data_IF_729602698285
#
_entry.id   IF_729602698285
#
_cell.length_a   1.000
_cell.length_b   1.000
_cell.length_c   1.000
_cell.angle_alpha   90.00
_cell.angle_beta   90.00
_cell.angle_gamma   90.00
#
_symmetry.space_group_name_H-M   'P 1'
#
loop_
_entity.id
_entity.type
_entity.pdbx_description
1 polymer ?
#
# COMPACT_ATOMS: atom_id res chain seq x y z
N UNK A 1 -31.89 8.94 13.58
CA UNK A 1 -31.44 8.79 12.02
C UNK A 1 -31.54 7.70 11.66
N UNK A 2 -30.84 6.28 11.97
CA UNK A 2 -30.09 5.30 11.55
C UNK A 2 -31.79 4.72 11.43
N UNK A 3 -32.90 4.57 12.07
CA UNK A 3 -34.07 3.65 12.05
C UNK A 3 -34.40 4.27 10.77
N UNK A 4 -34.57 5.45 10.39
CA UNK A 4 -35.20 6.07 9.00
C UNK A 4 -33.89 5.61 7.97
N UNK A 5 -32.79 5.76 7.72
CA UNK A 5 -32.08 4.96 6.83
C UNK A 5 -32.42 3.99 6.64
N UNK A 6 -32.30 2.76 7.47
CA UNK A 6 -32.68 1.52 7.54
C UNK A 6 -33.73 1.30 6.83
N UNK A 7 -35.20 1.74 7.25
CA UNK A 7 -35.91 1.60 6.61
C UNK A 7 -36.34 1.48 4.81
N UNK A 8 -35.28 2.95 4.64
CA UNK A 8 -35.39 3.54 3.51
C UNK A 8 -34.67 2.35 2.46
N UNK A 9 -33.35 2.17 2.63
CA UNK A 9 -32.29 1.24 2.30
C UNK A 9 -32.99 -0.31 2.29
N UNK A 10 -33.88 -0.22 3.16
CA UNK A 10 -34.35 -2.02 2.77
C UNK A 10 -35.43 -2.05 1.89
N UNK A 11 -36.44 -0.86 1.82
CA UNK A 11 -37.38 -0.73 0.45
C UNK A 11 -36.68 -0.91 -0.94
N UNK A 12 -35.85 0.53 -0.85
CA UNK A 12 -34.68 0.27 -1.79
C UNK A 12 -34.32 -1.54 -2.15
N UNK A 13 -33.94 -2.36 -1.31
CA UNK A 13 -33.61 -3.21 -1.89
C UNK A 13 -34.85 -4.23 -1.65
N UNK A 14 -35.29 -3.79 -1.97
CA UNK A 14 -36.45 -5.03 -1.55
C UNK A 14 -36.90 -6.17 -0.11
N UNK A 15 -36.25 -5.28 0.76
CA UNK A 15 -36.34 -6.39 1.79
C UNK A 15 -35.48 -7.58 1.71
N UNK A 16 -34.41 -7.18 1.10
CA UNK A 16 -33.79 -8.96 0.91
C UNK A 16 -32.04 -8.50 1.60
N UNK A 17 -31.34 -9.18 1.52
CA UNK A 17 -30.11 -8.65 1.57
C UNK A 17 -29.17 -9.04 0.40
N UNK A 18 -28.51 -7.63 0.05
CA UNK A 18 -28.54 -7.74 -1.75
C UNK A 18 -26.95 -8.58 -1.91
N UNK A 19 -26.46 -9.70 -1.07
CA UNK A 19 -25.71 -10.63 -1.28
C UNK A 19 -25.69 -11.93 -1.13
N UNK A 20 -27.19 -12.37 -1.13
CA UNK A 20 -27.70 -13.83 -0.39
C UNK A 20 -28.99 -13.92 -0.85
N UNK A 21 -29.49 -12.86 -0.80
CA UNK A 21 -31.06 -12.71 -1.20
C UNK A 21 -32.17 -13.48 0.47
N UNK A 22 -31.44 -13.66 1.54
CA UNK A 22 -32.10 -13.57 2.41
C UNK A 22 -32.84 -12.80 3.07
N UNK A 23 -34.22 -12.75 3.57
CA UNK A 23 -34.76 -11.93 4.21
C UNK A 23 -35.11 -11.58 5.65
N UNK A 24 -34.13 -12.41 6.14
CA UNK A 24 -34.51 -12.22 8.08
C UNK A 24 -33.21 -11.41 8.20
N UNK A 25 -32.81 -11.28 9.89
CA UNK A 25 -31.88 -10.60 10.12
C UNK A 25 -31.16 -9.74 9.22
N UNK A 26 -32.03 -8.31 9.11
CA UNK A 26 -31.47 -7.25 8.01
C UNK A 26 -30.92 -6.57 8.97
N UNK A 27 -29.83 -5.72 8.44
CA UNK A 27 -28.81 -4.45 8.76
C UNK A 27 -28.34 -3.50 7.44
N UNK A 28 -28.08 -2.79 7.56
CA UNK A 28 -27.47 -1.82 6.31
C UNK A 28 -26.29 -1.79 7.39
N UNK A 29 -25.59 -1.81 6.28
CA UNK A 29 -23.72 -1.81 5.93
C UNK A 29 -22.88 -0.55 4.99
N UNK A 30 -22.05 0.01 5.37
CA UNK A 30 -21.71 1.41 4.69
C UNK A 30 -20.56 0.04 3.83
N UNK A 31 -20.59 1.21 2.67
CA UNK A 31 -19.69 -0.02 1.25
C UNK A 31 -18.44 0.75 1.63
N UNK A 32 -18.00 2.60 1.51
CA UNK A 32 -17.44 2.95 2.40
C UNK A 32 -17.95 3.36 3.91
N UNK A 33 -16.60 2.74 4.79
CA UNK A 33 -16.85 3.11 5.95
C UNK A 33 -16.70 4.32 6.84
N UNK A 34 -17.48 4.51 8.19
CA UNK A 34 -17.18 5.89 8.68
C UNK A 34 -15.93 6.06 8.85
N UNK A 35 -14.80 5.60 9.42
CA UNK A 35 -13.47 6.04 9.59
C UNK A 35 -12.67 6.22 8.33
N UNK A 36 -13.32 5.81 7.37
CA UNK A 36 -12.72 6.16 5.69
C UNK A 36 -13.41 7.48 4.76
N UNK A 37 -14.27 8.50 5.89
CA UNK A 37 -15.00 9.18 5.60
C UNK A 37 -16.49 8.83 4.51
N UNK A 38 -17.01 7.39 4.65
CA UNK A 38 -18.07 7.04 4.67
C UNK A 38 -19.25 7.85 5.44
N UNK A 39 -20.11 8.34 4.49
CA UNK A 39 -21.39 9.35 5.09
C UNK A 39 -22.65 8.41 5.16
N UNK A 40 -23.55 8.65 5.74
CA UNK A 40 -24.49 7.95 5.80
C UNK A 40 -25.89 8.42 4.94
N UNK A 41 -25.09 8.07 3.55
CA UNK A 41 -26.31 8.68 2.59
C UNK A 41 -26.24 7.32 2.05
N UNK A 42 -28.06 6.82 1.21
CA UNK A 42 -28.14 5.68 0.66
C UNK A 42 -27.69 5.18 -0.59
N UNK A 43 -26.84 6.03 -0.92
CA UNK A 43 -25.45 5.16 -2.32
C UNK A 43 -24.24 4.78 -1.39
N UNK A 44 -24.17 4.93 -0.46
CA UNK A 44 -23.02 4.29 0.59
C UNK A 44 -23.34 3.50 1.51
N UNK A 45 -24.87 3.29 1.33
CA UNK A 45 -25.35 2.10 2.34
C UNK A 45 -25.90 1.02 1.50
N UNK A 46 -25.89 -0.52 2.30
CA UNK A 46 -26.32 -1.51 1.33
C UNK A 46 -27.41 -2.51 2.65
N UNK A 47 -28.21 -3.36 2.12
CA UNK A 47 -28.74 -4.23 3.10
C UNK A 47 -27.84 -5.64 3.17
N UNK A 48 -27.96 -6.14 4.36
CA UNK A 48 -27.31 -7.08 4.23
C UNK A 48 -27.54 -8.32 5.67
N UNK A 49 -27.62 -9.34 5.25
CA UNK A 49 -28.36 -10.43 6.78
C UNK A 49 -26.69 -10.07 7.74
N UNK A 50 -27.27 -10.81 8.90
CA UNK A 50 -26.19 -10.23 9.54
C UNK A 50 -24.69 -11.40 9.32
N UNK A 51 -25.41 -12.69 9.09
CA UNK A 51 -24.17 -13.93 8.05
C UNK A 51 -23.22 -12.85 6.75
N UNK A 52 -23.96 -12.10 6.21
CA UNK A 52 -22.91 -11.37 4.88
C UNK A 52 -22.47 -10.51 5.56
N UNK A 53 -22.94 -9.30 6.46
CA UNK A 53 -22.54 -8.58 7.33
C UNK A 53 -21.01 -9.15 7.93
N UNK A 54 -21.12 -9.94 8.35
CA UNK A 54 -19.73 -10.67 9.40
C UNK A 54 -18.66 -10.69 8.29
N UNK A 55 -19.18 -11.56 7.77
CA UNK A 55 -18.81 -12.24 6.37
C UNK A 55 -17.78 -10.57 5.77
N UNK A 56 -18.31 -9.76 5.59
CA UNK A 56 -18.23 -8.96 4.65
C UNK A 56 -16.78 -7.85 5.70
N UNK A 57 -16.92 -7.35 7.01
CA UNK A 57 -16.66 -7.27 7.95
C UNK A 57 -14.57 -8.05 8.18
N UNK A 58 -14.46 -9.51 7.78
CA UNK A 58 -13.24 -10.77 7.91
C UNK A 58 -13.00 -10.44 7.01
N UNK A 59 -13.41 -10.22 5.26
CA UNK A 59 -13.15 -10.07 4.33
C UNK A 59 -12.33 -8.55 4.02
N UNK A 60 -12.95 -7.41 4.46
CA UNK A 60 -11.96 -6.08 4.57
C UNK A 60 -11.07 -6.35 5.49
N UNK A 61 -11.09 -6.79 6.84
CA UNK A 61 -9.90 -7.00 7.98
C UNK A 61 -8.70 -7.57 7.35
N UNK A 62 -9.15 -8.62 6.72
CA UNK A 62 -7.78 -9.91 6.02
C UNK A 62 -7.16 -8.49 4.41
N UNK A 63 -8.29 -8.50 4.01
CA UNK A 63 -7.56 -7.28 2.65
C UNK A 63 -7.01 -6.43 3.01
N UNK A 64 -7.02 -5.24 3.74
CA UNK A 64 -6.65 -4.20 5.02
C UNK A 64 -5.10 -5.04 5.38
N UNK A 65 -5.07 -6.11 5.87
CA UNK A 65 -3.89 -6.98 6.62
C UNK A 65 -3.06 -7.25 5.21
N UNK A 66 -3.31 -7.98 4.44
CA UNK A 66 -2.61 -8.19 2.80
C UNK A 66 -2.09 -6.95 2.57
N UNK A 67 -2.84 -5.77 2.34
CA UNK A 67 -2.59 -4.37 1.49
C UNK A 67 -1.80 -3.80 2.97
N UNK A 68 -1.36 -4.12 4.31
CA UNK A 68 -0.09 -3.41 5.16
C UNK A 68 0.63 -4.07 4.62
N UNK A 69 0.68 -5.64 4.62
CA UNK A 69 1.93 -6.16 4.65
C UNK A 69 3.33 -5.48 2.71
N UNK A 70 2.04 -5.95 2.10
CA UNK A 70 2.25 -5.37 0.32
C UNK A 70 3.19 -3.90 0.53
N UNK A 71 2.21 -2.93 1.34
CA UNK A 71 3.32 -1.68 1.49
C UNK A 71 4.85 -1.84 2.15
N UNK A 72 4.63 -2.67 3.15
CA UNK A 72 5.27 -3.03 3.85
C UNK A 72 6.89 -3.67 2.43
N UNK A 73 6.07 -4.64 2.70
CA UNK A 73 7.61 -5.70 1.12
C UNK A 73 7.81 -4.38 -0.17
N UNK A 74 6.75 -3.79 -0.18
CA UNK A 74 7.63 -2.02 -1.52
C UNK A 74 8.35 -1.45 -0.35
N UNK A 75 7.91 -1.27 0.48
CA UNK A 75 8.78 -0.11 0.93
C UNK A 75 10.23 -0.83 1.42
N UNK A 76 10.55 -2.09 1.74
CA UNK A 76 11.61 -2.59 1.90
C UNK A 76 12.17 -2.94 0.80
N UNK A 77 11.75 -2.90 -0.38
CA UNK A 77 12.61 -2.61 -1.67
C UNK A 77 13.13 -1.76 -2.11
N UNK A 78 12.66 -0.31 -1.63
CA UNK A 78 12.66 1.26 -1.67
C UNK A 78 14.22 1.32 -0.93
N UNK A 79 14.15 0.70 0.42
CA UNK A 79 14.87 0.77 1.30
C UNK A 79 16.50 0.14 0.20
N UNK A 80 16.41 -1.28 0.14
CA UNK A 80 17.31 -1.42 -0.88
C UNK A 80 18.23 -1.14 -1.66
N UNK A 81 17.13 -0.49 -2.69
CA UNK A 81 18.02 0.75 -3.66
C UNK A 81 18.78 1.82 -2.82
N UNK A 82 19.25 1.93 -1.87
CA UNK A 82 20.52 2.80 -1.30
C UNK A 82 21.90 2.26 -1.26
N UNK A 83 21.86 0.80 -1.78
CA UNK A 83 22.60 -0.44 -1.85
C UNK A 83 23.72 0.36 -3.15
N UNK A 84 22.67 0.58 -4.54
CA UNK A 84 23.03 1.43 -5.65
C UNK A 84 23.90 2.66 -5.91
N UNK A 85 23.65 3.47 -4.46
CA UNK A 85 24.52 4.47 -4.75
C UNK A 85 25.90 4.31 -4.19
N UNK A 86 26.16 2.79 -3.72
CA UNK A 86 27.88 3.25 -3.52
C UNK A 86 28.06 2.53 -4.86
N UNK A 87 27.63 1.76 -5.79
CA UNK A 87 28.00 1.17 -7.03
C UNK A 87 28.93 2.80 -7.71
N UNK A 88 28.17 3.31 -7.43
CA UNK A 88 28.18 4.44 -8.52
C UNK A 88 29.67 5.20 -7.97
N UNK A 89 30.06 5.26 -6.68
CA UNK A 89 30.78 5.37 -6.13
C UNK A 89 32.31 4.83 -5.95
N UNK A 90 32.56 3.52 -5.95
CA UNK A 90 32.92 2.07 -6.25
C UNK A 90 33.20 2.07 -7.75
N UNK A 91 32.18 1.95 -8.79
CA UNK A 91 32.42 2.20 -10.02
C UNK A 91 33.36 3.11 -10.63
N UNK A 92 33.17 4.51 -10.03
CA UNK A 92 33.79 5.67 -10.68
C UNK A 92 35.26 5.72 -9.80
N UNK A 93 35.71 5.03 -8.60
CA UNK A 93 37.15 5.05 -8.19
C UNK A 93 37.77 3.89 -9.02
N UNK A 94 36.78 2.78 -9.30
CA UNK A 94 37.63 1.74 -10.05
C UNK A 94 37.49 2.04 -11.58
N UNK A 95 37.09 2.72 -12.18
CA UNK A 95 36.96 3.52 -13.26
C UNK A 95 37.92 4.22 -13.09
N UNK A 96 38.51 5.18 -12.58
CA UNK A 96 39.42 6.10 -12.56
C UNK A 96 40.72 5.97 -11.85
N UNK A 97 40.92 4.23 -11.26
CA UNK A 97 42.10 3.90 -10.96
C UNK A 97 42.38 2.61 -12.40
N UNK A 98 41.91 2.34 -12.96
CA UNK A 98 42.00 1.73 -14.45
C UNK A 98 41.76 2.48 -15.25
N UNK A 99 42.04 3.58 -15.71
CA UNK A 99 42.21 4.70 -16.44
C UNK A 99 43.63 4.65 -16.28
N UNK A 100 44.04 4.89 -15.14
CA UNK A 100 45.61 5.00 -14.63
C UNK A 100 46.35 4.26 -15.02
N UNK A 101 46.03 2.87 -15.06
CA UNK A 101 47.07 1.68 -15.72
C UNK A 101 46.87 1.09 -17.05
N UNK A 102 46.11 2.00 -17.76
CA UNK A 102 45.92 1.85 -19.15
C UNK A 102 46.82 2.87 -19.80
N UNK A 103 46.75 4.48 -19.01
CA UNK A 103 47.51 5.22 -19.60
C UNK A 103 48.71 5.71 -19.56
N UNK A 104 49.77 4.90 -19.01
CA UNK A 104 51.06 5.01 -19.09
C UNK A 104 51.58 6.18 -18.61
N UNK A 105 51.53 7.10 -18.30
CA UNK A 105 51.67 8.15 -17.63
C UNK A 105 52.67 8.04 -16.18
N UNK A 106 54.02 7.99 -16.03
CA UNK A 106 54.66 8.40 -15.16
C UNK A 106 54.40 9.10 -14.02
N UNK A 107 54.77 8.89 -12.42
CA UNK A 107 54.29 10.06 -11.80
C UNK A 107 55.17 11.05 -11.53
N UNK A 108 55.21 12.23 -11.53
CA UNK A 108 56.39 13.50 -11.65
C UNK A 108 57.10 13.25 -10.68
N UNK A 109 58.13 13.25 -10.74
CA UNK A 109 59.70 13.35 -10.25
C UNK A 109 59.77 14.32 -9.28
N UNK A 110 59.30 14.37 -8.03
CA UNK A 110 59.40 15.50 -6.74
C UNK A 110 60.95 15.36 -6.51
N UNK A 111 61.14 16.21 -6.69
CA UNK A 111 62.51 16.94 -6.22
C UNK A 111 63.34 16.60 -4.85
N UNK A 112 64.49 16.42 -5.31
CA UNK A 112 66.19 15.89 -4.86
C UNK A 112 66.09 17.30 -3.67
N UNK A 113 66.30 16.71 -2.02
CA UNK A 113 66.80 17.02 -1.46
C UNK A 113 68.11 17.33 -1.32
N UNK A 114 69.00 18.02 -1.56
CA UNK A 114 70.30 18.28 -1.43
C UNK A 114 70.27 18.94 0.20
N UNK A 115 71.68 18.21 0.63
CA UNK A 115 72.10 18.80 1.81
C UNK A 115 72.52 20.03 2.01
#
# INVERSE_FOLDING_TARGET
>A
MYRELKKKRLLIDGGRCSRCGRTDCLTIHHILPKHAGGKDELDNLVTLCDACHRTEHLIRKERKAHLKKVKLDLKSIKIDRNFDIWTSGILYIWFMVMDMVCSGLKPPQGFQKNN
#
